data_IF_116289472633
#
_entry.id   IF_116289472633
#
_cell.length_a   1.000
_cell.length_b   1.000
_cell.length_c   1.000
_cell.angle_alpha   90.00
_cell.angle_beta   90.00
_cell.angle_gamma   90.00
#
_symmetry.space_group_name_H-M   'P 1'
#
loop_
_entity.id
_entity.type
_entity.pdbx_description
1 polymer ?
#
# COMPACT_ATOMS: atom_id res chain seq x y z
N UNK A 1 5.49 -1.71 11.14
CA UNK A 1 4.63 -2.51 11.27
C UNK A 1 3.08 -2.40 12.28
N UNK A 2 3.85 -1.96 13.34
CA UNK A 2 3.15 -1.63 14.64
C UNK A 2 2.00 0.05 14.00
N UNK A 3 2.46 0.42 13.41
CA UNK A 3 2.00 1.87 12.45
C UNK A 3 0.44 1.26 11.56
N UNK A 4 0.97 -0.24 10.96
CA UNK A 4 -0.05 -0.75 9.73
C UNK A 4 -1.18 -1.63 10.81
N UNK A 5 -0.76 -1.85 11.59
CA UNK A 5 -1.93 -2.46 12.89
C UNK A 5 -2.69 -1.69 13.37
N UNK A 6 -1.96 -1.04 14.09
CA UNK A 6 -2.94 0.64 14.60
C UNK A 6 -4.00 0.85 13.73
N UNK A 7 -3.53 0.98 12.21
CA UNK A 7 -4.31 2.01 10.67
C UNK A 7 -5.56 0.70 10.81
N UNK A 8 -5.41 -0.50 10.68
CA UNK A 8 -6.08 -1.14 10.51
C UNK A 8 -7.29 -1.60 11.58
N UNK A 9 -6.74 -1.27 12.96
CA UNK A 9 -7.57 -1.23 14.46
C UNK A 9 -8.46 -0.33 13.70
N UNK A 10 -8.30 0.73 13.31
CA UNK A 10 -8.96 2.14 12.75
C UNK A 10 -8.54 2.99 13.67
N UNK A 11 -7.22 3.28 13.65
CA UNK A 11 -6.24 4.55 14.09
C UNK A 11 -6.30 5.56 12.87
N UNK A 12 -6.48 6.41 13.07
CA UNK A 12 -6.47 8.27 11.91
C UNK A 12 -5.05 7.60 11.44
N UNK A 13 -5.41 7.71 10.00
CA UNK A 13 -3.90 7.54 9.43
C UNK A 13 -4.40 9.29 8.29
N UNK A 14 -3.79 10.04 8.52
CA UNK A 14 -3.21 11.15 8.19
C UNK A 14 -3.49 11.04 6.10
N UNK A 15 -3.74 11.49 5.37
CA UNK A 15 -4.24 11.52 4.11
C UNK A 15 -2.33 11.24 3.57
N UNK A 16 -1.50 12.40 4.25
CA UNK A 16 0.14 12.11 3.81
C UNK A 16 0.51 11.03 3.80
N UNK A 17 0.54 10.28 5.51
CA UNK A 17 0.94 9.51 5.51
C UNK A 17 0.67 8.09 4.95
N UNK A 18 -0.90 8.11 4.41
CA UNK A 18 -1.10 7.28 3.84
C UNK A 18 -0.47 7.39 2.13
N UNK A 19 -0.05 8.08 2.04
CA UNK A 19 0.00 8.15 0.35
C UNK A 19 2.03 7.49 0.57
N UNK A 20 2.80 7.83 2.07
CA UNK A 20 3.87 7.68 2.31
C UNK A 20 4.11 5.80 2.36
N UNK A 21 3.20 5.45 2.64
CA UNK A 21 2.84 4.04 3.09
C UNK A 21 2.62 2.92 1.95
N UNK A 22 2.03 4.10 0.76
CA UNK A 22 1.33 3.57 -0.09
C UNK A 22 2.57 3.23 -1.04
N UNK A 23 3.32 4.30 -1.00
CA UNK A 23 5.13 3.98 -1.70
C UNK A 23 5.87 3.41 -1.34
N UNK A 24 6.39 3.38 -0.31
CA UNK A 24 7.09 2.54 0.10
C UNK A 24 6.12 1.03 0.00
N UNK A 25 5.22 0.83 0.22
CA UNK A 25 4.97 -0.69 -0.35
C UNK A 25 5.25 -1.01 -1.72
N UNK A 26 4.83 0.42 -2.72
CA UNK A 26 4.92 -0.48 -4.39
C UNK A 26 6.57 -0.16 -4.50
N UNK A 27 7.61 0.39 -3.46
CA UNK A 27 8.85 -0.13 -3.85
C UNK A 27 9.35 -1.41 -3.60
N UNK A 28 9.19 -1.67 -2.28
CA UNK A 28 9.49 -2.51 -1.58
C UNK A 28 8.58 -4.22 -2.43
N UNK A 29 7.23 -4.00 -3.02
CA UNK A 29 6.60 -4.71 -3.95
C UNK A 29 7.48 -5.04 -5.54
N UNK A 30 8.27 -3.89 -5.68
CA UNK A 30 9.18 -4.11 -6.92
C UNK A 30 10.40 -4.34 -6.66
N UNK A 31 10.86 -3.91 -5.70
CA UNK A 31 12.40 -4.78 -5.26
C UNK A 31 12.19 -6.73 -4.73
N UNK A 32 10.92 -7.20 -4.82
CA UNK A 32 10.47 -8.15 -4.47
C UNK A 32 9.87 -8.94 -5.72
N UNK A 33 9.71 -7.99 -6.70
CA UNK A 33 9.51 -8.60 -8.23
C UNK A 33 7.61 -9.23 -7.72
N UNK A 34 7.46 -8.82 -6.96
CA UNK A 34 6.02 -8.90 -6.65
C UNK A 34 5.16 -7.74 -7.21
N UNK A 35 4.54 -7.66 -8.81
CA UNK A 35 4.03 -6.96 -9.54
C UNK A 35 2.75 -7.15 -9.23
N UNK A 36 2.31 -6.15 -8.44
CA UNK A 36 0.37 -6.16 -7.78
C UNK A 36 -0.36 -6.12 -9.01
N UNK A 37 -0.65 -7.64 -9.40
CA UNK A 37 -1.75 -8.16 -10.59
C UNK A 37 -3.32 -6.71 -10.33
N UNK A 38 -3.04 -6.12 -9.44
CA UNK A 38 -4.08 -4.83 -9.38
C UNK A 38 -4.02 -3.79 -10.37
N UNK A 39 -3.13 -3.85 -11.16
CA UNK A 39 -2.94 -2.91 -13.14
C UNK A 39 -3.68 -3.71 -13.88
N UNK A 40 -3.71 -5.21 -13.86
CA UNK A 40 -4.28 -6.22 -14.65
C UNK A 40 -5.65 -5.75 -14.46
N UNK A 41 -6.15 -6.07 -13.14
CA UNK A 41 -7.33 -5.78 -12.83
C UNK A 41 -8.58 -4.61 -12.77
N UNK A 42 -7.61 -3.64 -13.47
CA UNK A 42 -8.30 -2.13 -13.20
C UNK A 42 -7.87 -1.71 -15.14
N UNK A 43 -7.20 -2.51 -15.66
CA UNK A 43 -7.55 -2.58 -17.13
C UNK A 43 -8.03 -3.37 -18.08
N UNK A 44 -8.79 -4.29 -17.14
CA UNK A 44 -9.38 -5.49 -17.38
C UNK A 44 -11.07 -5.30 -17.26
N UNK A 45 -11.27 -3.79 -17.37
CA UNK A 45 -12.96 -3.46 -17.29
C UNK A 45 -12.93 -2.22 -17.89
#
# INVERSE_FOLDING_TARGET
LRECEDSIAGAPLTSRRAVELARALRELERDLGILMRSREIRQAR
#
